data_IF_240156628645
#
_entry.id   IF_240156628645
#
_cell.length_a   1.000
_cell.length_b   1.000
_cell.length_c   1.000
_cell.angle_alpha   90.00
_cell.angle_beta   90.00
_cell.angle_gamma   90.00
#
_symmetry.space_group_name_H-M   'P 1'
#
loop_
_entity.id
_entity.type
_entity.pdbx_description
1 polymer ?
#
# COMPACT_ATOMS: atom_id res chain seq x y z
N UNK A 1 33.07 17.36 -76.79
CA UNK A 1 33.84 18.87 -76.55
C UNK A 1 33.38 18.97 -74.89
N UNK A 2 34.55 19.04 -74.28
CA UNK A 2 34.55 20.14 -72.96
C UNK A 2 33.71 19.87 -72.12
N UNK A 3 33.82 19.17 -71.00
CA UNK A 3 34.97 19.87 -69.21
C UNK A 3 33.36 20.62 -68.59
N UNK A 4 33.55 20.42 -67.72
CA UNK A 4 34.25 21.14 -66.21
C UNK A 4 33.13 20.80 -65.33
N UNK A 5 33.09 19.56 -64.44
CA UNK A 5 33.74 19.69 -62.80
C UNK A 5 34.14 20.77 -61.66
N UNK A 6 32.56 21.06 -60.87
CA UNK A 6 33.15 21.74 -59.89
C UNK A 6 32.19 20.74 -58.46
N UNK A 7 33.05 20.74 -57.70
CA UNK A 7 32.85 20.16 -55.91
C UNK A 7 32.09 21.16 -55.41
N UNK A 8 31.24 20.68 -54.82
CA UNK A 8 31.02 21.43 -53.18
C UNK A 8 30.94 20.58 -52.32
N UNK A 9 31.15 20.99 -51.22
CA UNK A 9 31.76 20.41 -50.32
C UNK A 9 30.15 20.37 -49.17
N UNK A 10 30.28 18.71 -48.79
CA UNK A 10 29.87 18.29 -47.72
C UNK A 10 29.73 18.93 -46.16
N UNK A 11 29.15 20.11 -45.56
CA UNK A 11 29.44 20.43 -44.55
C UNK A 11 28.48 19.72 -43.65
N UNK A 12 28.78 19.11 -42.83
CA UNK A 12 28.40 17.09 -41.63
C UNK A 12 28.27 18.60 -40.45
N UNK A 13 27.45 19.38 -40.14
CA UNK A 13 26.53 19.74 -39.12
C UNK A 13 26.54 19.18 -38.12
N UNK A 14 27.40 18.54 -36.79
CA UNK A 14 27.19 18.03 -36.30
C UNK A 14 26.14 18.35 -34.92
N UNK A 15 24.85 18.52 -35.16
CA UNK A 15 24.24 18.60 -34.33
C UNK A 15 24.72 18.19 -32.61
N UNK A 16 25.21 18.71 -31.88
CA UNK A 16 25.18 18.27 -30.11
C UNK A 16 24.26 18.37 -29.62
N UNK A 17 24.11 17.13 -29.61
CA UNK A 17 22.62 16.72 -28.08
C UNK A 17 22.74 17.15 -27.13
N UNK A 18 22.75 18.12 -26.53
CA UNK A 18 23.24 19.00 -25.23
C UNK A 18 21.36 18.05 -25.03
N UNK A 19 21.55 16.89 -24.09
CA UNK A 19 20.69 16.37 -22.76
C UNK A 19 21.45 17.08 -21.18
N UNK A 20 20.86 18.00 -21.74
CA UNK A 20 20.82 18.80 -20.45
C UNK A 20 19.94 18.27 -19.29
N UNK A 21 20.12 16.95 -18.74
CA UNK A 21 19.40 16.78 -17.47
C UNK A 21 19.00 17.74 -16.38
N UNK A 22 17.85 18.49 -16.39
CA UNK A 22 17.79 18.95 -15.45
C UNK A 22 18.22 18.94 -14.09
N UNK A 23 19.13 18.68 -13.44
CA UNK A 23 19.70 18.12 -12.51
C UNK A 23 18.87 19.39 -10.94
N UNK A 24 17.61 20.04 -11.52
CA UNK A 24 17.38 21.09 -10.16
C UNK A 24 17.22 20.21 -8.91
N UNK A 25 17.46 20.27 -7.92
CA UNK A 25 17.11 19.66 -6.37
C UNK A 25 16.45 19.32 -6.29
N UNK A 26 15.68 17.88 -6.38
CA UNK A 26 14.38 16.79 -6.32
C UNK A 26 14.31 17.15 -4.91
N UNK A 27 12.71 17.65 -4.56
CA UNK A 27 12.19 18.08 -3.56
C UNK A 27 12.32 16.78 -2.77
N UNK A 28 12.85 16.34 -1.63
CA UNK A 28 12.99 15.42 -0.55
C UNK A 28 11.32 14.95 0.32
N UNK A 29 10.95 14.86 -0.50
CA UNK A 29 9.41 14.38 -0.02
C UNK A 29 9.49 13.47 0.77
N UNK A 30 8.77 13.04 1.75
CA UNK A 30 8.80 12.04 3.01
C UNK A 30 8.20 11.07 2.36
N UNK A 31 8.84 9.74 2.89
CA UNK A 31 8.77 8.67 1.93
C UNK A 31 7.15 8.52 3.11
N UNK A 32 6.31 7.15 2.41
CA UNK A 32 5.50 6.71 3.14
C UNK A 32 6.20 6.25 4.31
N UNK A 33 5.77 5.98 5.74
CA UNK A 33 6.08 5.13 6.96
C UNK A 33 6.23 3.17 5.89
N UNK A 34 7.60 2.55 6.55
CA UNK A 34 7.68 1.37 6.04
C UNK A 34 6.06 0.29 6.37
N UNK A 35 5.59 -0.21 5.26
CA UNK A 35 4.69 -1.40 5.42
C UNK A 35 4.41 -2.25 7.15
N UNK A 36 3.63 -2.31 7.77
CA UNK A 36 3.35 -2.97 8.91
C UNK A 36 3.06 -4.05 8.95
N UNK A 37 3.25 -5.58 9.07
CA UNK A 37 2.18 -6.96 9.23
C UNK A 37 1.46 -7.33 9.92
N UNK A 38 0.23 -6.93 10.17
CA UNK A 38 -0.53 -8.16 11.14
C UNK A 38 -0.84 -9.76 10.49
N UNK A 39 -0.81 -10.24 11.61
CA UNK A 39 -1.48 -11.51 11.34
C UNK A 39 -2.72 -11.87 12.06
N UNK A 40 -3.33 -12.71 11.85
CA UNK A 40 -4.63 -13.21 11.89
C UNK A 40 -4.84 -14.74 11.32
N UNK A 41 -6.23 -14.78 12.41
CA UNK A 41 -6.52 -16.35 11.93
C UNK A 41 -8.58 -16.13 11.74
N UNK A 42 -8.78 -16.59 11.07
CA UNK A 42 -10.73 -17.01 10.95
C UNK A 42 -10.87 -18.42 11.78
N UNK A 43 -11.34 -18.35 12.70
CA UNK A 43 -11.55 -19.45 13.67
C UNK A 43 -13.35 -19.10 13.30
N UNK A 44 -14.04 -20.30 13.67
CA UNK A 44 -15.18 -21.36 13.18
C UNK A 44 -16.56 -19.86 14.40
N UNK A 45 -16.07 -19.34 15.31
CA UNK A 45 -16.93 -18.12 15.92
C UNK A 45 -16.24 -17.23 16.04
N UNK A 46 -15.06 -16.67 15.70
CA UNK A 46 -14.78 -15.68 15.48
C UNK A 46 -13.14 -15.27 14.74
N UNK A 47 -12.98 -13.95 14.37
CA UNK A 47 -11.59 -13.61 13.68
C UNK A 47 -11.20 -12.91 15.25
N UNK A 48 -9.55 -13.45 14.99
CA UNK A 48 -8.18 -12.85 15.63
C UNK A 48 -7.55 -12.29 14.88
N UNK A 49 -6.70 -11.18 15.37
CA UNK A 49 -5.83 -10.44 14.77
C UNK A 49 -4.70 -9.94 15.83
N UNK A 50 -3.61 -9.74 15.29
CA UNK A 50 -2.44 -9.85 15.85
C UNK A 50 -1.37 -8.76 15.07
N UNK A 51 -0.65 -7.52 15.66
CA UNK A 51 -1.38 -6.92 17.09
C UNK A 51 -2.78 -6.15 16.92
N UNK A 52 -3.05 -6.18 17.89
CA UNK A 52 -4.58 -5.22 18.42
C UNK A 52 -4.22 -3.39 17.89
N UNK A 53 -3.23 -3.31 18.45
CA UNK A 53 -2.56 -2.00 18.03
C UNK A 53 -1.48 -1.56 17.15
N UNK A 54 -1.78 -0.62 16.27
CA UNK A 54 -0.86 0.07 14.97
C UNK A 54 -0.62 1.32 15.25
N UNK A 55 0.45 2.13 14.81
CA UNK A 55 0.31 3.28 14.14
C UNK A 55 -0.15 3.30 12.85
N UNK A 56 -1.10 4.28 12.19
CA UNK A 56 -1.16 4.69 11.25
C UNK A 56 -0.22 4.95 10.08
N UNK A 57 -0.57 4.62 8.58
CA UNK A 57 0.18 3.66 7.72
C UNK A 57 0.09 2.67 6.76
N UNK A 58 0.50 2.39 5.94
CA UNK A 58 0.60 1.06 5.32
C UNK A 58 0.56 0.39 6.27
N UNK A 59 -0.40 -0.95 5.95
CA UNK A 59 -0.43 -2.39 6.56
C UNK A 59 -1.55 -3.40 6.19
N UNK A 60 -0.06 -4.47 5.67
CA UNK A 60 -0.16 -5.71 5.59
C UNK A 60 -1.40 -6.66 6.34
N UNK A 61 -2.66 -7.07 6.43
CA UNK A 61 -3.02 -8.06 6.87
C UNK A 61 -2.58 -9.77 6.09
N UNK A 62 -2.24 -10.65 6.81
CA UNK A 62 -1.98 -11.62 6.51
C UNK A 62 -2.44 -12.61 7.28
N UNK A 63 -4.16 -13.28 6.93
CA UNK A 63 -5.07 -14.12 7.39
C UNK A 63 -4.90 -14.89 6.90
N UNK A 64 -5.21 -16.57 8.28
CA UNK A 64 -5.31 -17.56 7.84
C UNK A 64 -7.08 -17.93 8.08
N UNK A 65 -7.48 -18.76 6.83
CA UNK A 65 -8.95 -19.41 6.69
C UNK A 65 -8.74 -20.88 7.57
N UNK A 66 -9.28 -21.17 9.24
CA UNK A 66 -9.12 -22.51 9.82
C UNK A 66 -10.62 -22.79 9.51
N UNK A 67 -11.68 -22.21 9.16
CA UNK A 67 -12.89 -22.82 8.90
C UNK A 67 -12.90 -23.78 7.42
N UNK A 68 -14.32 -24.75 7.84
CA UNK A 68 -14.92 -25.20 6.96
C UNK A 68 -14.97 -24.97 5.03
N UNK A 69 -15.63 -23.35 5.53
CA UNK A 69 -15.95 -22.49 4.24
C UNK A 69 -15.08 -21.82 3.80
N UNK A 70 -15.24 -21.37 2.33
CA UNK A 70 -13.94 -20.36 2.25
C UNK A 70 -14.65 -18.73 2.32
N UNK A 71 -14.04 -17.72 3.02
CA UNK A 71 -14.53 -16.51 3.48
C UNK A 71 -13.54 -15.73 2.68
N UNK A 72 -14.29 -14.68 2.93
CA UNK A 72 -13.94 -13.05 2.64
C UNK A 72 -13.61 -12.51 3.96
N UNK A 73 -12.58 -11.45 3.97
CA UNK A 73 -12.08 -10.23 5.24
C UNK A 73 -12.04 -9.16 4.61
N UNK A 74 -12.88 -8.42 5.55
CA UNK A 74 -12.98 -7.32 5.14
C UNK A 74 -12.56 -6.71 6.52
N UNK A 75 -11.45 -5.56 6.16
CA UNK A 75 -10.90 -4.36 7.40
C UNK A 75 -11.48 -3.35 6.94
N UNK A 76 -12.00 -2.63 7.99
CA UNK A 76 -12.92 -1.39 7.72
C UNK A 76 -13.24 -0.94 8.36
N UNK A 77 -13.01 0.63 8.65
CA UNK A 77 -13.29 1.84 9.83
C UNK A 77 -14.48 1.21 10.61
N UNK A 78 -14.24 1.67 11.92
CA UNK A 78 -15.53 1.33 12.68
C UNK A 78 -16.30 2.56 13.29
N UNK A 79 -16.88 3.03 12.10
CA UNK A 79 -17.61 4.22 11.98
C UNK A 79 -18.80 4.02 12.76
N UNK A 80 -18.92 4.88 13.98
CA UNK A 80 -20.28 5.22 14.73
C UNK A 80 -21.87 4.96 13.42
N UNK A 81 -22.87 4.94 13.59
CA UNK A 81 -24.18 4.50 13.66
C UNK A 81 -24.20 6.32 13.10
N UNK A 82 -24.70 6.44 11.79
CA UNK A 82 -24.68 8.55 11.62
C UNK A 82 -23.85 9.06 11.21
N UNK A 83 -22.49 8.51 10.56
CA UNK A 83 -21.07 9.16 10.75
C UNK A 83 -21.07 9.15 9.27
N UNK A 84 -21.15 10.63 8.72
CA UNK A 84 -21.15 10.76 6.94
C UNK A 84 -19.59 10.45 6.67
N UNK A 85 -18.50 10.55 7.50
CA UNK A 85 -17.51 9.24 7.21
C UNK A 85 -17.22 8.49 6.32
N UNK A 86 -17.03 8.44 4.90
CA UNK A 86 -16.66 7.47 3.53
C UNK A 86 -15.66 6.88 4.45
N UNK A 87 -15.60 5.76 4.83
CA UNK A 87 -15.25 4.41 5.44
C UNK A 87 -14.07 4.21 4.81
N UNK A 88 -12.74 3.92 5.57
CA UNK A 88 -11.45 3.40 5.35
C UNK A 88 -12.10 1.42 4.91
N UNK A 89 -12.02 0.77 3.93
CA UNK A 89 -12.02 -0.44 3.33
C UNK A 89 -11.35 -0.98 2.63
N UNK A 90 -10.69 -2.21 2.93
CA UNK A 90 -10.00 -3.14 2.22
C UNK A 90 -10.83 -4.72 2.33
N UNK A 91 -10.43 -5.54 1.51
CA UNK A 91 -10.84 -6.80 1.64
C UNK A 91 -10.22 -7.74 0.67
N UNK A 92 -9.86 -9.29 0.97
CA UNK A 92 -9.19 -9.88 0.67
C UNK A 92 -10.04 -10.71 -0.62
N UNK A 93 -9.60 -11.46 -1.56
CA UNK A 93 -9.87 -12.17 -2.33
C UNK A 93 -10.71 -13.35 -1.34
N UNK A 94 -11.30 -14.63 -2.10
CA UNK A 94 -12.05 -15.66 -1.36
C UNK A 94 -10.88 -16.50 -1.33
N UNK A 95 -11.00 -16.63 0.60
CA UNK A 95 -9.89 -17.49 0.25
C UNK A 95 -10.58 -19.25 1.02
N UNK A 96 -9.92 -20.01 0.22
CA UNK A 96 -10.38 -21.48 0.65
C UNK A 96 -10.18 -21.70 2.00
N UNK A 97 -10.82 -22.50 2.75
CA UNK A 97 -10.50 -23.58 3.90
C UNK A 97 -9.25 -23.93 3.98
N UNK A 98 -8.27 -23.74 5.13
CA UNK A 98 -6.96 -23.87 5.27
C UNK A 98 -5.46 -23.13 4.60
N UNK A 99 -6.31 -22.18 3.77
CA UNK A 99 -5.36 -21.80 3.07
C UNK A 99 -5.40 -20.13 3.53
N UNK A 100 -4.22 -19.08 3.25
CA UNK A 100 -4.07 -17.74 3.61
C UNK A 100 -4.39 -16.89 2.69
N UNK A 101 -4.99 -15.51 2.80
CA UNK A 101 -5.49 -14.41 2.43
C UNK A 101 -4.52 -13.14 2.73
N UNK A 102 -4.29 -12.15 2.04
CA UNK A 102 -3.63 -10.74 2.33
C UNK A 102 -4.38 -9.74 1.76
N UNK A 103 -4.71 -8.87 2.75
CA UNK A 103 -5.34 -7.26 1.81
C UNK A 103 -4.17 -6.44 2.67
N UNK A 104 -4.23 -5.35 1.72
CA UNK A 104 -3.57 -3.61 2.41
C UNK A 104 -3.75 -3.05 1.89
N UNK A 105 -3.60 -1.55 3.12
CA UNK A 105 -4.73 -0.68 4.14
C UNK A 105 -3.64 0.04 4.04
N UNK A 106 -3.88 1.51 3.38
CA UNK A 106 -3.31 2.46 3.86
C UNK A 106 -4.20 3.12 5.39
N UNK A 107 -3.99 2.77 6.58
CA UNK A 107 -4.98 2.93 7.81
C UNK A 107 -4.79 4.33 8.35
N UNK A 108 -5.77 4.95 8.37
CA UNK A 108 -6.06 6.21 8.78
C UNK A 108 -5.96 5.89 10.75
N UNK A 109 -5.69 7.03 11.48
CA UNK A 109 -6.08 7.01 12.86
C UNK A 109 -7.28 6.68 12.90
N UNK A 110 -7.99 5.94 14.05
CA UNK A 110 -9.18 5.29 13.89
C UNK A 110 -9.37 3.98 14.58
N UNK A 111 -10.37 3.74 14.85
CA UNK A 111 -10.82 2.30 15.26
C UNK A 111 -10.97 1.38 14.37
N UNK A 112 -11.06 0.37 14.01
CA UNK A 112 -11.20 -0.21 12.86
C UNK A 112 -11.71 -1.80 13.30
N UNK A 113 -12.70 -2.67 12.31
CA UNK A 113 -13.36 -3.89 12.32
C UNK A 113 -12.73 -4.68 11.44
N UNK A 114 -12.31 -6.03 11.67
CA UNK A 114 -11.78 -7.07 11.25
C UNK A 114 -12.63 -8.53 10.84
N UNK A 115 -13.55 -8.36 10.16
CA UNK A 115 -14.58 -9.16 9.85
C UNK A 115 -14.89 -10.09 8.48
N UNK A 116 -15.46 -10.92 8.57
CA UNK A 116 -16.49 -11.94 7.60
C UNK A 116 -17.61 -11.82 7.26
N UNK A 117 -17.88 -12.47 6.23
CA UNK A 117 -19.68 -11.95 5.62
C UNK A 117 -20.60 -12.55 6.61
N UNK A 118 -20.00 -13.80 7.37
CA UNK A 118 -20.84 -14.76 8.49
C UNK A 118 -20.87 -13.42 9.85
N UNK A 119 -22.16 -13.32 9.84
CA UNK A 119 -22.54 -12.33 11.23
C UNK A 119 -22.09 -12.81 12.40
N UNK A 120 -22.41 -14.25 12.15
CA UNK A 120 -22.27 -15.11 13.66
C UNK A 120 -20.89 -15.36 13.97
N UNK A 121 -19.50 -14.91 13.18
CA UNK A 121 -18.53 -14.92 13.58
C UNK A 121 -18.31 -13.42 14.52
N UNK A 122 -17.68 -13.65 15.76
CA UNK A 122 -17.41 -12.17 16.52
C UNK A 122 -16.01 -11.38 15.19
N UNK A 123 -16.21 -10.49 15.46
CA UNK A 123 -15.27 -9.66 14.36
C UNK A 123 -14.15 -9.27 15.77
N UNK A 124 -12.67 -9.35 15.02
CA UNK A 124 -11.87 -8.69 15.82
C UNK A 124 -11.83 -6.71 15.71
N UNK A 125 -11.41 -6.48 16.44
CA UNK A 125 -11.07 -5.06 16.62
C UNK A 125 -9.68 -4.81 16.27
N UNK A 126 -9.12 -3.16 15.71
CA UNK A 126 -7.86 -3.22 15.26
C UNK A 126 -7.89 -1.65 15.93
N UNK A 127 -7.14 -0.98 16.71
CA UNK A 127 -6.83 0.51 16.89
C UNK A 127 -5.65 0.77 16.25
N UNK A 128 -5.64 1.79 15.61
CA UNK A 128 -4.97 2.86 14.52
C UNK A 128 -4.07 3.97 15.23
N UNK A 129 -3.14 3.95 15.65
CA UNK A 129 -2.79 5.18 16.76
C UNK A 129 -2.43 6.10 15.80
N UNK A 130 -1.26 7.29 16.24
CA UNK A 130 -1.35 8.16 15.43
C UNK A 130 0.20 7.36 14.04
N UNK A 131 0.40 8.58 12.89
CA UNK A 131 1.13 8.13 12.03
C UNK A 131 2.31 7.54 12.56
N UNK A 132 3.17 7.05 11.77
CA UNK A 132 4.24 6.09 11.98
C UNK A 132 5.38 6.97 10.90
N UNK A 133 6.55 7.66 11.64
CA UNK A 133 7.24 7.92 11.06
C UNK A 133 7.96 7.54 9.67
N UNK A 134 8.31 8.49 8.86
CA UNK A 134 9.36 7.58 7.68
C UNK A 134 10.37 7.02 8.36
N UNK A 135 11.13 6.32 7.98
CA UNK A 135 12.47 5.18 8.42
C UNK A 135 13.21 5.87 7.26
N UNK A 136 12.96 6.88 6.32
CA UNK A 136 14.38 8.17 5.90
C UNK A 136 14.49 8.76 7.09
N UNK A 137 14.09 8.97 7.99
CA UNK A 137 14.69 10.34 8.58
C UNK A 137 16.03 9.60 9.53
N UNK A 138 15.98 8.36 9.88
CA UNK A 138 17.13 7.39 10.84
C UNK A 138 18.40 7.69 9.93
N UNK A 139 18.45 7.97 8.33
CA UNK A 139 19.58 7.27 7.76
C UNK A 139 20.13 8.75 7.30
N UNK A 140 19.74 9.46 7.85
CA UNK A 140 20.98 10.95 6.73
C UNK A 140 21.36 11.75 7.89
N UNK A 141 21.37 11.65 9.20
CA UNK A 141 21.80 12.35 10.12
C UNK A 141 23.26 11.61 10.13
N UNK A 142 24.48 12.65 9.85
CA UNK A 142 25.69 11.93 9.53
C UNK A 142 25.97 11.87 11.22
#
# INVERSE_FOLDING_TARGET
MRRRALAALALAGTAGVAACGSSGPRANHPRPPAPVTLTGAIHPHRVQVSPARVGAGPITLVISNQTKRAQTVTMETANPPGSDTVGHKASTPRIPPQATGRLTIDARRGDYMVHVGDRTVAVAHVTVGKRRPSSQNDLLLP
#
